data_IF_198215960114
#
_entry.id   IF_198215960114
#
_cell.length_a   1.000
_cell.length_b   1.000
_cell.length_c   1.000
_cell.angle_alpha   90.00
_cell.angle_beta   90.00
_cell.angle_gamma   90.00
#
_symmetry.space_group_name_H-M   'P 1'
#
loop_
_entity.id
_entity.type
_entity.pdbx_description
1 polymer ?
#
# COMPACT_ATOMS: atom_id res chain seq x y z
N UNK A 1 -37.88 74.79 11.39
CA UNK A 1 -36.97 74.80 11.69
C UNK A 1 -36.24 73.49 11.59
N UNK A 2 -35.07 73.69 11.46
CA UNK A 2 -33.98 73.04 11.62
C UNK A 2 -32.74 73.58 12.23
N UNK A 3 -31.39 73.17 12.96
CA UNK A 3 -31.12 71.81 13.22
C UNK A 3 -30.36 71.76 14.83
N UNK A 4 -30.44 70.31 14.96
CA UNK A 4 -28.79 70.17 15.91
C UNK A 4 -28.50 68.99 15.82
N UNK A 5 -27.45 68.71 15.37
CA UNK A 5 -26.98 66.94 15.28
C UNK A 5 -26.32 66.93 16.96
N UNK A 6 -26.01 65.79 17.43
CA UNK A 6 -24.83 65.58 18.02
C UNK A 6 -25.47 63.88 17.82
N UNK A 7 -23.39 63.09 17.40
CA UNK A 7 -23.39 61.79 17.49
C UNK A 7 -23.23 61.24 18.61
N UNK A 8 -23.39 59.91 18.79
CA UNK A 8 -22.33 59.21 19.52
C UNK A 8 -22.73 57.25 19.37
N UNK A 9 -21.61 57.37 18.27
CA UNK A 9 -21.51 55.67 18.28
C UNK A 9 -20.80 54.97 18.98
N UNK A 10 -21.36 54.01 19.50
CA UNK A 10 -20.45 53.05 20.17
C UNK A 10 -22.01 52.20 20.89
N UNK A 11 -22.01 50.31 20.70
CA UNK A 11 -21.17 49.59 19.68
C UNK A 11 -22.24 47.89 20.21
N UNK A 12 -22.46 47.25 19.42
CA UNK A 12 -22.83 45.89 19.03
C UNK A 12 -22.91 45.33 20.31
N UNK A 13 -23.76 44.51 20.29
CA UNK A 13 -23.15 43.38 21.02
C UNK A 13 -24.43 42.34 20.75
N UNK A 14 -24.28 42.10 19.37
CA UNK A 14 -25.26 40.96 18.61
C UNK A 14 -24.56 39.96 19.36
N UNK A 15 -25.80 38.99 19.84
CA UNK A 15 -24.81 37.87 20.45
C UNK A 15 -24.84 36.80 19.68
N UNK A 16 -23.66 37.03 18.90
CA UNK A 16 -23.49 35.49 18.21
C UNK A 16 -23.73 34.37 18.73
N UNK A 17 -24.51 33.62 18.88
CA UNK A 17 -24.90 32.41 19.13
C UNK A 17 -24.07 31.20 18.48
N UNK A 18 -22.29 31.18 19.00
CA UNK A 18 -21.54 30.37 18.45
C UNK A 18 -22.12 29.29 19.15
N UNK A 19 -22.84 28.23 17.58
CA UNK A 19 -22.91 27.08 17.53
C UNK A 19 -21.73 26.40 17.75
N UNK A 20 -21.27 25.87 18.78
CA UNK A 20 -20.16 24.58 19.02
C UNK A 20 -20.64 24.06 18.17
N UNK A 21 -19.83 23.61 17.16
CA UNK A 21 -20.02 22.61 15.97
C UNK A 21 -19.65 21.28 16.93
N UNK A 22 -20.56 20.44 17.63
CA UNK A 22 -20.65 19.36 18.49
C UNK A 22 -19.26 18.52 17.59
N UNK A 23 -17.51 18.27 17.89
CA UNK A 23 -17.24 17.27 17.21
C UNK A 23 -17.31 15.78 17.20
N UNK A 24 -18.47 15.84 15.97
CA UNK A 24 -19.43 14.12 15.93
C UNK A 24 -18.23 13.49 15.84
N UNK A 25 -17.35 13.06 16.69
CA UNK A 25 -16.65 12.31 16.66
C UNK A 25 -17.16 10.89 15.24
N UNK A 26 -16.55 10.88 14.28
CA UNK A 26 -17.28 10.13 13.70
C UNK A 26 -17.19 9.18 13.62
N UNK A 27 -18.93 8.77 14.04
CA UNK A 27 -19.27 7.46 14.45
C UNK A 27 -18.91 5.96 13.52
N UNK A 28 -17.24 5.48 13.44
CA UNK A 28 -16.60 4.58 13.02
C UNK A 28 -17.49 3.66 13.79
N UNK A 29 -17.89 2.71 13.08
CA UNK A 29 -19.00 1.92 13.11
C UNK A 29 -18.11 0.38 12.62
N UNK A 30 -17.01 0.00 13.89
CA UNK A 30 -16.29 -1.46 13.68
C UNK A 30 -17.09 -2.52 12.62
N UNK A 31 -16.86 -2.66 11.68
CA UNK A 31 -17.05 -3.92 10.80
C UNK A 31 -16.79 -5.15 11.26
N UNK A 32 -17.28 -6.27 11.20
CA UNK A 32 -16.75 -7.38 11.30
C UNK A 32 -15.17 -7.44 10.63
N UNK A 33 -14.82 -7.06 9.32
CA UNK A 33 -14.01 -6.98 8.80
C UNK A 33 -13.02 -6.63 9.71
N UNK A 34 -12.99 -5.00 9.98
CA UNK A 34 -12.16 -4.14 10.71
C UNK A 34 -11.90 -4.87 11.62
N UNK A 35 -12.50 -5.95 12.88
CA UNK A 35 -12.05 -6.40 13.54
C UNK A 35 -11.38 -7.93 13.19
N UNK A 36 -11.76 -8.35 12.63
CA UNK A 36 -10.88 -9.48 12.09
C UNK A 36 -9.35 -9.11 11.46
N UNK A 37 -9.45 -7.93 10.86
CA UNK A 37 -8.20 -8.03 10.24
C UNK A 37 -6.96 -7.26 11.59
N UNK A 38 -7.90 -6.30 12.58
CA UNK A 38 -6.96 -5.73 13.67
C UNK A 38 -6.80 -7.48 14.90
N UNK A 39 -7.23 -8.29 14.59
CA UNK A 39 -6.80 -9.25 15.78
C UNK A 39 -5.90 -10.16 14.56
N UNK A 40 -5.81 -10.00 13.74
CA UNK A 40 -4.85 -10.81 12.55
C UNK A 40 -3.45 -9.82 12.89
N UNK A 41 -3.35 -8.89 12.59
CA UNK A 41 -2.66 -8.09 12.94
C UNK A 41 -2.34 -8.15 14.74
N UNK A 42 -2.77 -8.04 15.40
CA UNK A 42 -2.22 -7.94 16.76
C UNK A 42 -1.52 -9.78 17.38
N UNK A 43 -2.26 -10.45 16.39
CA UNK A 43 -1.61 -12.26 16.76
C UNK A 43 -0.32 -11.70 15.90
N UNK A 44 -0.39 -11.51 14.79
CA UNK A 44 0.82 -11.36 13.94
C UNK A 44 2.24 -10.15 14.49
N UNK A 45 1.87 -9.34 14.80
CA UNK A 45 3.04 -8.53 14.89
C UNK A 45 2.90 -8.38 16.83
N UNK A 46 2.57 -9.16 17.16
CA UNK A 46 2.61 -9.73 18.76
C UNK A 46 4.62 -9.74 19.01
N UNK A 47 5.52 -10.28 18.33
CA UNK A 47 7.08 -10.16 18.02
C UNK A 47 7.88 -8.74 17.88
N UNK A 48 6.83 -7.78 17.20
CA UNK A 48 7.29 -7.10 16.19
C UNK A 48 7.32 -5.41 16.53
N UNK A 49 6.87 -5.15 18.15
CA UNK A 49 7.19 -4.29 18.36
C UNK A 49 7.81 -3.18 18.10
N UNK A 50 9.00 -2.93 17.15
CA UNK A 50 9.28 -1.69 16.49
C UNK A 50 9.49 -2.28 14.97
N UNK A 51 8.35 -0.88 14.68
CA UNK A 51 8.19 -0.68 13.18
C UNK A 51 9.60 -1.32 12.18
N UNK A 52 11.08 -0.47 12.80
CA UNK A 52 11.73 -0.42 11.87
C UNK A 52 12.65 -2.01 11.96
N UNK A 53 12.93 -2.66 12.63
CA UNK A 53 13.39 -3.65 12.94
C UNK A 53 12.27 -5.02 12.09
N UNK A 54 11.26 -4.93 12.21
CA UNK A 54 10.23 -5.31 11.35
C UNK A 54 10.38 -5.15 10.04
N UNK A 55 10.47 -4.20 9.72
CA UNK A 55 10.87 -3.81 8.29
C UNK A 55 12.38 -4.49 7.64
N UNK A 56 13.04 -3.87 8.42
CA UNK A 56 14.52 -4.38 8.01
C UNK A 56 14.62 -6.12 7.89
N UNK A 57 14.02 -6.78 8.72
CA UNK A 57 13.75 -8.28 9.07
C UNK A 57 12.49 -8.83 8.19
N UNK A 58 11.48 -8.35 7.52
CA UNK A 58 10.96 -8.33 5.93
C UNK A 58 11.89 -8.49 5.12
N UNK A 59 12.68 -7.63 4.99
CA UNK A 59 13.13 -7.45 3.92
C UNK A 59 14.63 -8.20 3.79
N UNK A 60 14.93 -8.76 4.61
CA UNK A 60 15.93 -9.66 4.84
C UNK A 60 15.70 -11.26 4.97
N UNK A 61 14.11 -11.59 4.58
CA UNK A 61 13.65 -12.10 4.32
C UNK A 61 12.70 -13.49 5.57
N UNK A 62 12.55 -12.61 6.77
CA UNK A 62 11.63 -13.08 7.95
C UNK A 62 10.67 -13.48 7.53
N UNK A 63 9.70 -14.43 7.38
CA UNK A 63 8.62 -14.94 7.18
C UNK A 63 7.44 -14.20 8.29
N UNK A 64 7.92 -13.87 9.55
CA UNK A 64 7.09 -13.82 10.99
C UNK A 64 6.82 -11.92 10.69
N UNK A 65 7.87 -11.36 9.97
CA UNK A 65 8.44 -9.96 10.00
C UNK A 65 7.19 -9.71 8.37
N UNK A 66 7.27 -10.37 7.61
CA UNK A 66 6.45 -10.38 6.48
C UNK A 66 4.88 -10.51 6.57
N UNK A 67 4.47 -11.26 7.30
CA UNK A 67 3.09 -11.81 7.58
C UNK A 67 2.52 -10.99 8.70
N UNK A 68 3.49 -9.84 9.50
CA UNK A 68 3.01 -8.58 10.34
C UNK A 68 2.90 -7.41 9.41
N UNK A 69 3.62 -7.36 8.35
CA UNK A 69 3.86 -6.22 7.75
C UNK A 69 2.80 -6.34 6.52
N UNK A 70 1.93 -7.91 6.14
CA UNK A 70 0.46 -8.08 5.84
C UNK A 70 -0.26 -7.68 6.45
N UNK A 71 -0.10 -8.16 7.86
CA UNK A 71 -1.91 -8.05 8.67
C UNK A 71 -1.49 -6.38 9.14
N UNK A 72 -0.58 -5.83 9.04
CA UNK A 72 -1.04 -4.40 9.36
C UNK A 72 -0.97 -3.48 8.10
N UNK A 73 -1.10 -4.35 7.01
CA UNK A 73 -1.60 -3.47 5.49
C UNK A 73 -3.07 -3.99 5.84
N UNK A 74 -3.26 -4.90 5.61
CA UNK A 74 -4.46 -5.34 5.44
C UNK A 74 -5.58 -4.50 6.73
N UNK A 75 -5.40 -4.58 7.98
CA UNK A 75 -5.76 -3.81 9.14
C UNK A 75 -5.84 -2.38 8.34
N UNK A 76 -5.15 -1.76 7.86
CA UNK A 76 -4.97 0.00 7.38
C UNK A 76 -5.99 -0.14 6.59
N UNK A 77 -6.28 -0.98 5.41
CA UNK A 77 -7.07 -1.04 4.37
C UNK A 77 -8.50 -1.40 4.66
N UNK A 78 -8.77 -1.98 5.28
CA UNK A 78 -9.93 -2.12 6.49
C UNK A 78 -10.54 -0.81 6.96
N UNK A 79 -9.25 -0.74 7.67
CA UNK A 79 -9.87 1.09 8.50
C UNK A 79 -9.96 2.39 7.54
N UNK A 80 -9.06 2.38 6.52
CA UNK A 80 -9.19 3.43 5.61
C UNK A 80 -10.61 2.76 4.56
N UNK A 81 -11.12 4.55 4.23
CA UNK A 81 -12.12 4.13 3.31
C UNK A 81 -11.29 4.70 1.99
N UNK A 82 -11.48 4.08 0.94
CA UNK A 82 -11.28 4.78 -0.23
C UNK A 82 -9.81 4.61 -0.50
N UNK A 83 -8.90 3.63 0.28
CA UNK A 83 -7.59 3.72 -0.11
C UNK A 83 -6.91 2.84 -1.22
N UNK A 84 -6.23 3.54 -2.43
CA UNK A 84 -6.07 3.97 -3.96
C UNK A 84 -4.68 2.86 -4.58
N UNK A 85 -4.13 2.70 -2.91
CA UNK A 85 -2.80 1.32 -3.05
C UNK A 85 -3.28 0.05 -2.67
N UNK A 86 -4.41 -0.12 -2.80
CA UNK A 86 -4.46 -1.78 -2.19
C UNK A 86 -3.88 -2.77 -2.97
N UNK A 87 -3.89 -3.03 -4.17
CA UNK A 87 -3.65 -3.54 -5.11
C UNK A 87 -1.98 -3.55 -5.07
N UNK A 88 -1.71 -2.32 -5.07
CA UNK A 88 0.06 -2.27 -4.85
C UNK A 88 0.76 -2.69 -3.85
N UNK A 89 -0.04 -2.39 -2.62
CA UNK A 89 0.81 -2.97 -1.18
C UNK A 89 0.23 -4.86 -1.19
N UNK A 90 -0.66 -5.30 -1.55
CA UNK A 90 -0.46 -6.38 -1.57
C UNK A 90 -0.18 -7.43 -2.65
N UNK A 91 0.48 -6.63 -4.07
CA UNK A 91 1.51 -7.22 -5.05
C UNK A 91 2.64 -7.18 -4.20
N UNK A 92 3.03 -6.23 -3.79
CA UNK A 92 4.43 -5.91 -2.98
C UNK A 92 4.55 -7.17 -1.71
N UNK A 93 4.01 -6.79 -0.83
CA UNK A 93 3.99 -7.93 -0.02
C UNK A 93 3.60 -9.79 -0.07
N UNK A 94 2.96 -9.61 -0.81
CA UNK A 94 2.76 -10.46 -1.63
C UNK A 94 3.24 -11.58 -2.12
N UNK A 95 4.04 -10.63 -3.49
CA UNK A 95 5.26 -10.87 -3.85
C UNK A 95 6.38 -11.26 -3.49
N UNK A 96 6.61 -10.71 -2.35
CA UNK A 96 7.92 -10.69 -1.62
C UNK A 96 7.33 -12.30 -0.45
N UNK A 97 6.34 -12.24 0.34
CA UNK A 97 6.54 -13.41 0.76
C UNK A 97 6.43 -14.84 -0.13
N UNK A 98 5.60 -15.08 -0.96
CA UNK A 98 6.25 -15.88 -1.86
C UNK A 98 7.36 -16.20 -2.47
N UNK A 99 8.40 -15.10 -2.93
CA UNK A 99 9.61 -15.61 -3.25
C UNK A 99 10.53 -16.01 -1.96
N UNK A 100 10.28 -15.60 -0.53
CA UNK A 100 10.82 -16.13 0.09
C UNK A 100 10.43 -17.37 0.78
N UNK A 101 8.68 -17.79 0.62
CA UNK A 101 8.23 -19.06 1.42
C UNK A 101 8.32 -20.07 0.37
N UNK A 102 8.23 -19.70 -1.17
CA UNK A 102 7.67 -20.68 -2.25
C UNK A 102 6.45 -21.02 -2.46
N UNK A 103 5.26 -20.62 -1.19
CA UNK A 103 4.42 -20.52 -1.37
C UNK A 103 3.58 -19.79 -2.46
N UNK A 104 2.73 -19.68 -3.41
CA UNK A 104 1.82 -19.18 -4.07
C UNK A 104 1.15 -18.34 -3.36
N UNK A 105 1.01 -16.86 -3.27
CA UNK A 105 0.20 -15.89 -2.61
C UNK A 105 -0.72 -15.44 -3.70
N UNK A 106 -1.81 -15.98 -3.42
CA UNK A 106 -3.27 -15.58 -4.46
C UNK A 106 -3.69 -14.26 -4.24
N UNK A 107 -3.42 -13.57 -3.21
CA UNK A 107 -3.32 -11.91 -3.49
C UNK A 107 -2.63 -11.33 -3.98
N UNK A 108 -1.45 -11.79 -4.36
CA UNK A 108 -0.58 -10.86 -5.17
C UNK A 108 -1.23 -11.53 -6.40
N UNK A 109 -1.46 -12.74 -7.27
CA UNK A 109 -2.34 -12.63 -7.99
C UNK A 109 -3.07 -11.97 -8.02
N UNK A 110 -4.31 -12.03 -7.53
CA UNK A 110 -5.32 -10.98 -7.46
C UNK A 110 -5.28 -9.66 -7.62
N UNK A 111 -4.13 -8.73 -7.03
CA UNK A 111 -3.57 -7.40 -7.35
C UNK A 111 -2.87 -7.29 -8.56
N UNK A 112 -2.34 -8.23 -9.09
CA UNK A 112 -1.50 -8.28 -10.23
C UNK A 112 -2.53 -7.87 -11.40
N UNK A 113 -3.57 -8.80 -11.45
CA UNK A 113 -4.78 -8.90 -12.44
C UNK A 113 -5.62 -7.28 -12.85
N UNK A 114 -5.27 -6.35 -11.25
CA UNK A 114 -6.18 -5.31 -11.13
C UNK A 114 -5.15 -4.06 -11.51
N UNK A 115 -3.60 -4.40 -12.18
CA UNK A 115 -2.73 -3.41 -12.20
C UNK A 115 -1.77 -3.49 -13.99
N UNK A 116 -1.79 -2.25 -14.14
CA UNK A 116 -1.14 -2.17 -15.59
C UNK A 116 0.12 -3.29 -15.53
N UNK A 117 0.64 -3.93 -16.56
CA UNK A 117 1.68 -5.25 -16.77
C UNK A 117 3.37 -4.95 -16.84
N UNK A 118 2.85 -3.11 -17.25
CA UNK A 118 4.25 -2.44 -16.75
C UNK A 118 4.28 -1.72 -15.07
N UNK A 119 3.22 -1.60 -14.76
CA UNK A 119 3.63 -1.22 -13.15
C UNK A 119 3.57 -2.75 -12.52
N UNK A 120 3.18 -4.03 -12.33
CA UNK A 120 3.68 -5.28 -12.02
C UNK A 120 4.79 -5.54 -12.56
N UNK A 121 5.24 -5.22 -13.56
CA UNK A 121 6.46 -5.72 -14.29
C UNK A 121 7.74 -4.42 -12.74
N UNK A 122 7.43 -3.41 -12.94
CA UNK A 122 8.19 -2.11 -12.33
C UNK A 122 8.31 -3.06 -10.95
N UNK A 123 7.16 -3.09 -10.35
CA UNK A 123 7.47 -3.65 -8.87
C UNK A 123 7.90 -5.24 -8.67
N UNK A 124 7.88 -5.67 -9.08
CA UNK A 124 8.06 -7.32 -9.20
C UNK A 124 9.77 -7.18 -8.99
N UNK A 125 10.07 -6.37 -10.30
CA UNK A 125 11.39 -5.70 -10.57
C UNK A 125 12.61 -5.24 -9.18
N UNK A 126 11.86 -4.23 -8.61
CA UNK A 126 12.14 -3.93 -7.81
C UNK A 126 12.47 -4.07 -6.48
N UNK A 127 11.35 -5.08 -6.39
CA UNK A 127 11.51 -6.19 -5.14
C UNK A 127 12.22 -7.51 -5.30
N UNK A 128 12.56 -7.14 -6.15
CA UNK A 128 13.03 -9.04 -6.55
C UNK A 128 14.82 -8.19 -6.65
N UNK A 129 15.11 -7.41 -6.83
CA UNK A 129 16.17 -6.62 -6.51
C UNK A 129 16.50 -5.86 -5.15
N UNK A 130 15.60 -5.82 -4.14
CA UNK A 130 15.73 -5.27 -2.81
C UNK A 130 16.38 -6.50 -2.13
N UNK A 131 15.37 -7.98 -2.51
CA UNK A 131 15.87 -8.93 -1.70
C UNK A 131 16.94 -9.90 -2.32
N UNK A 132 17.53 -9.68 -3.14
CA UNK A 132 18.37 -9.80 -4.04
C UNK A 132 19.50 -8.80 -3.11
N UNK A 133 19.58 -7.51 -3.07
CA UNK A 133 20.54 -6.61 -1.73
C UNK A 133 20.59 -6.73 -0.84
N UNK A 134 19.77 -7.17 -0.06
CA UNK A 134 19.33 -7.80 1.59
C UNK A 134 20.36 -9.04 1.55
N UNK A 135 20.09 -9.78 0.48
CA UNK A 135 20.77 -11.03 0.84
C UNK A 135 22.39 -10.88 0.14
N UNK A 136 22.94 -9.99 -0.42
CA UNK A 136 24.33 -9.76 -1.41
C UNK A 136 24.20 -8.14 -1.70
N UNK A 137 24.94 -7.39 -1.59
CA UNK A 137 25.00 -6.04 -0.91
C UNK A 137 25.46 -5.42 -2.34
N UNK A 138 26.23 -6.27 -3.21
CA UNK A 138 27.13 -5.91 -4.08
C UNK A 138 26.13 -5.65 -5.65
N UNK A 139 25.30 -5.73 -5.88
CA UNK A 139 24.15 -5.79 -6.59
C UNK A 139 24.36 -4.87 -7.51
N UNK A 140 24.26 -4.49 -9.05
CA UNK A 140 24.38 -2.90 -9.70
C UNK A 140 22.50 -2.68 -9.57
N UNK A 141 22.16 -1.08 -9.58
CA UNK A 141 21.18 -1.28 -9.44
C UNK A 141 20.73 -1.41 -11.19
N UNK A 142 19.25 -1.47 -10.57
CA UNK A 142 18.38 -1.91 -11.85
C UNK A 142 18.01 -0.63 -12.66
N UNK A 143 18.18 -0.95 -13.81
CA UNK A 143 18.12 -0.01 -14.67
C UNK A 143 16.41 0.56 -14.96
N UNK A 144 15.70 1.88 -15.64
CA UNK A 144 14.26 1.80 -14.68
C UNK A 144 13.59 1.05 -16.36
N UNK A 145 14.22 0.01 -16.96
CA UNK A 145 13.38 -0.52 -17.72
C UNK A 145 13.00 -2.13 -17.38
N UNK A 146 11.71 -1.79 -17.98
CA UNK A 146 10.50 -3.24 -17.43
C UNK A 146 11.44 -4.39 -18.38
N UNK A 147 12.27 -4.56 -19.10
CA UNK A 147 12.71 -5.51 -20.09
C UNK A 147 13.70 -6.45 -19.22
N UNK A 148 13.78 -6.59 -18.01
CA UNK A 148 14.43 -7.46 -17.36
C UNK A 148 14.30 -9.21 -16.62
N UNK A 149 14.97 -9.63 -16.84
CA UNK A 149 15.38 -11.26 -16.51
C UNK A 149 14.29 -11.59 -15.48
N UNK A 150 13.24 -11.69 -15.62
CA UNK A 150 12.12 -12.12 -14.25
C UNK A 150 12.57 -13.59 -14.35
N UNK A 151 12.02 -13.59 -12.98
CA UNK A 151 12.08 -15.59 -12.17
C UNK A 151 10.79 -15.72 -12.40
N UNK A 152 10.24 -16.86 -12.42
CA UNK A 152 9.36 -18.09 -12.49
C UNK A 152 8.21 -17.29 -11.93
N UNK A 153 8.20 -16.30 -11.01
CA UNK A 153 6.88 -16.34 -10.11
C UNK A 153 6.76 -14.87 -10.39
N UNK A 154 7.93 -13.46 -10.81
CA UNK A 154 7.64 -12.79 -11.26
C UNK A 154 7.22 -12.78 -12.76
N UNK A 155 7.18 -13.85 -13.48
CA UNK A 155 7.03 -13.65 -14.64
C UNK A 155 5.12 -14.47 -14.90
N UNK A 156 4.74 -14.85 -13.75
CA UNK A 156 3.71 -15.45 -13.29
C UNK A 156 2.51 -14.17 -13.51
N UNK A 157 3.14 -12.98 -11.79
CA UNK A 157 2.63 -12.21 -12.05
C UNK A 157 2.21 -11.26 -13.37
N UNK A 158 3.12 -11.11 -14.25
CA UNK A 158 3.13 -10.01 -15.14
C UNK A 158 2.03 -10.77 -16.29
N UNK A 159 2.26 -12.20 -16.28
CA UNK A 159 0.97 -12.89 -17.27
C UNK A 159 -0.01 -12.66 -16.97
N UNK A 160 -0.70 -12.32 -15.67
CA UNK A 160 -1.95 -11.78 -15.10
C UNK A 160 -2.29 -10.93 -15.22
N UNK A 161 -1.07 -9.64 -15.38
CA UNK A 161 -1.41 -8.34 -15.73
C UNK A 161 -2.22 -7.38 -16.29
N UNK A 162 -2.93 -7.21 -16.38
CA UNK A 162 -3.57 -5.69 -17.62
C UNK A 162 -2.92 -5.50 -18.39
N UNK A 163 -2.60 -6.47 -19.87
CA UNK A 163 -1.83 -6.11 -20.72
C UNK A 163 -1.22 -4.70 -21.05
N UNK A 164 0.04 -4.08 -21.80
CA UNK A 164 0.31 -2.68 -22.35
C UNK A 164 1.30 -3.20 -23.25
N UNK A 165 1.05 -1.78 -24.10
CA UNK A 165 2.41 -1.86 -25.44
C UNK A 165 3.84 -1.63 -24.75
N UNK A 166 3.68 -1.46 -23.37
CA UNK A 166 4.72 -0.66 -23.06
C UNK A 166 6.09 -2.37 -22.70
N UNK A 167 5.41 -3.11 -22.46
CA UNK A 167 5.73 -4.40 -21.79
C UNK A 167 5.59 -5.38 -22.98
N UNK A 168 5.27 -5.00 -24.13
CA UNK A 168 4.62 -6.35 -25.01
C UNK A 168 6.14 -6.35 -25.57
N UNK A 169 6.99 -5.65 -25.82
CA UNK A 169 8.53 -6.22 -26.25
C UNK A 169 9.17 -7.15 -25.56
N UNK A 170 9.44 -6.93 -24.13
CA UNK A 170 10.12 -7.57 -23.25
C UNK A 170 9.23 -9.62 -23.26
N UNK A 171 7.66 -9.38 -23.14
CA UNK A 171 7.17 -10.54 -23.04
C UNK A 171 7.47 -11.55 -24.09
N UNK A 172 7.21 -10.96 -25.55
CA UNK A 172 7.51 -11.63 -26.97
C UNK A 172 9.44 -12.13 -26.59
N UNK A 173 10.52 -11.07 -26.26
CA UNK A 173 11.40 -12.09 -26.09
C UNK A 173 11.70 -13.13 -24.88
N UNK A 174 10.65 -13.18 -24.05
CA UNK A 174 10.24 -14.24 -23.31
C UNK A 174 9.32 -15.40 -23.84
N UNK A 175 9.36 -15.38 -24.84
CA UNK A 175 8.47 -16.21 -25.73
C UNK A 175 6.83 -16.87 -25.10
N UNK A 176 6.05 -15.11 -24.21
CA UNK A 176 4.84 -15.10 -23.62
C UNK A 176 4.19 -13.99 -25.14
N UNK A 177 3.51 -15.19 -25.19
CA UNK A 177 2.63 -14.29 -26.42
C UNK A 177 1.28 -13.49 -25.79
N UNK A 178 0.86 -12.07 -26.20
CA UNK A 178 -0.38 -11.47 -25.79
C UNK A 178 -1.57 -12.10 -25.53
#
# INVERSE_FOLDING_TARGET
MKPAFLTAVIGAFAAAACVAEEERAPDWVETPEMEAARLLHEAACANWPDPHALYDAAWQGDLGAIDCEIASDEWRFAASTGYEYVDYYRLQTGYRRWQVSGERDERALTAARNLPRFEVAGEVAYHGYRLRKASNPDEPLLPHNPCWELNDIQLELVRVAIPDEESAPCLESWGIDD
#
